data_IF_102700282231
#
_entry.id   IF_102700282231
#
_cell.length_a   1.000
_cell.length_b   1.000
_cell.length_c   1.000
_cell.angle_alpha   90.00
_cell.angle_beta   90.00
_cell.angle_gamma   90.00
#
_symmetry.space_group_name_H-M   'P 1'
#
loop_
_entity.id
_entity.type
_entity.pdbx_description
1 polymer ?
#
# COMPACT_ATOMS: atom_id res chain seq x y z
N UNK A 1 -33.21 -18.56 1.28
CA UNK A 1 -32.98 -17.87 -0.05
C UNK A 1 -32.01 -17.00 0.51
N UNK A 2 -30.70 -17.09 0.65
CA UNK A 2 -29.80 -16.23 0.92
C UNK A 2 -29.72 -15.08 0.76
N UNK A 3 -30.12 -14.04 0.97
CA UNK A 3 -29.97 -12.85 0.36
C UNK A 3 -28.81 -11.59 1.27
N UNK A 4 -27.71 -12.58 -0.02
CA UNK A 4 -25.88 -11.59 0.27
C UNK A 4 -26.07 -10.25 -0.87
N UNK A 5 -26.74 -9.27 0.06
CA UNK A 5 -26.49 -7.86 -0.56
C UNK A 5 -24.75 -7.55 -0.93
N UNK A 6 -25.17 -7.26 -1.98
CA UNK A 6 -23.75 -6.80 -2.81
C UNK A 6 -22.50 -5.81 -1.26
N UNK A 7 -21.55 -5.60 -1.29
CA UNK A 7 -20.87 -4.77 -0.78
C UNK A 7 -20.00 -4.06 -1.45
N UNK A 8 -20.09 -3.23 -1.43
CA UNK A 8 -18.60 -2.33 -2.69
C UNK A 8 -18.10 -1.46 -1.10
N UNK A 9 -16.48 -1.54 -1.60
CA UNK A 9 -15.20 -1.09 -0.41
C UNK A 9 -14.71 -0.01 -1.78
N UNK A 10 -14.67 1.37 -0.84
CA UNK A 10 -13.87 2.46 -2.00
C UNK A 10 -13.33 2.79 -0.72
N UNK A 11 -11.85 2.26 -1.47
CA UNK A 11 -10.49 2.14 0.00
C UNK A 11 -9.97 3.60 -0.55
N UNK A 12 -10.49 4.55 -1.64
CA UNK A 12 -9.73 5.73 -1.98
C UNK A 12 -10.51 6.77 -0.93
N UNK A 13 -11.82 6.68 -0.94
CA UNK A 13 -12.48 7.75 -0.27
C UNK A 13 -12.59 7.06 1.16
N UNK A 14 -12.14 5.94 1.55
CA UNK A 14 -12.30 5.41 2.97
C UNK A 14 -14.29 4.83 3.21
N UNK A 15 -14.54 4.30 2.14
CA UNK A 15 -15.86 4.36 2.58
C UNK A 15 -16.36 2.79 2.18
N UNK A 16 -17.21 2.30 2.90
CA UNK A 16 -17.71 0.86 2.36
C UNK A 16 -19.16 1.30 2.15
N UNK A 17 -19.82 1.19 0.77
CA UNK A 17 -20.97 0.93 0.47
C UNK A 17 -22.09 -0.11 0.79
N UNK A 18 -22.98 -0.22 1.24
CA UNK A 18 -23.94 -1.07 1.75
C UNK A 18 -25.36 -0.60 0.73
N UNK A 19 -26.07 -1.46 0.61
CA UNK A 19 -27.79 -1.62 -0.12
C UNK A 19 -28.64 -0.16 1.03
N UNK A 20 -27.93 0.05 2.07
CA UNK A 20 -28.87 0.65 3.21
C UNK A 20 -28.04 2.19 3.24
N UNK A 21 -26.48 2.16 3.09
CA UNK A 21 -26.19 3.51 4.09
C UNK A 21 -24.78 3.09 3.80
N UNK A 22 -23.76 4.31 3.78
CA UNK A 22 -22.33 4.42 3.32
C UNK A 22 -21.54 4.69 5.10
N UNK A 23 -20.52 3.72 4.97
CA UNK A 23 -20.29 3.53 6.33
C UNK A 23 -18.74 4.22 5.82
N UNK A 24 -17.99 5.08 7.00
CA UNK A 24 -16.40 5.80 6.68
C UNK A 24 -15.82 4.81 7.51
N UNK A 25 -14.50 4.55 7.47
CA UNK A 25 -13.78 3.76 7.93
C UNK A 25 -12.33 4.56 7.80
N UNK A 26 -11.46 4.34 8.94
CA UNK A 26 -9.93 4.90 8.86
C UNK A 26 -9.09 3.49 8.98
N UNK A 27 -8.03 3.92 7.80
CA UNK A 27 -7.19 3.51 7.74
C UNK A 27 -5.55 3.56 8.05
N UNK A 28 -4.39 3.11 8.51
CA UNK A 28 -3.26 3.85 8.22
C UNK A 28 -3.05 4.28 6.90
N UNK A 29 -2.28 5.15 6.55
CA UNK A 29 -2.25 6.05 5.37
C UNK A 29 -0.48 5.27 4.32
N UNK A 30 -0.17 4.61 5.21
CA UNK A 30 1.36 4.02 4.86
C UNK A 30 0.11 2.39 3.59
N UNK A 31 -0.88 1.62 4.66
CA UNK A 31 -1.33 0.49 4.40
C UNK A 31 -2.50 1.34 3.22
N UNK A 32 -3.13 2.29 3.35
CA UNK A 32 -3.81 2.82 2.07
C UNK A 32 -3.00 2.86 1.02
N UNK A 33 -1.62 3.44 0.65
CA UNK A 33 -0.78 3.64 -0.75
C UNK A 33 -0.65 2.10 -0.80
N UNK A 34 0.09 1.11 -0.21
CA UNK A 34 0.54 -0.12 -0.32
C UNK A 34 -0.65 -0.97 -1.30
N UNK A 35 -2.29 -1.04 -0.27
CA UNK A 35 -3.64 -1.61 -1.57
C UNK A 35 -3.74 -0.47 -2.19
N UNK A 36 -3.41 0.47 -2.59
CA UNK A 36 -3.76 1.22 -3.73
C UNK A 36 -2.69 1.22 -4.97
N UNK A 37 -1.27 1.54 -4.30
CA UNK A 37 -0.52 1.51 -5.58
C UNK A 37 -0.16 -0.46 -5.98
N UNK A 38 -0.52 -1.28 -4.90
CA UNK A 38 -0.65 -2.71 -5.60
C UNK A 38 0.78 -2.68 -4.85
N UNK A 39 1.53 -2.15 -4.36
CA UNK A 39 3.18 -2.38 -3.37
C UNK A 39 3.29 -3.35 -3.02
N UNK A 40 4.14 -4.41 -3.50
CA UNK A 40 5.00 -5.59 -1.99
C UNK A 40 5.61 -5.07 -1.53
N UNK A 41 6.65 -5.73 -0.94
CA UNK A 41 7.73 -5.90 0.06
C UNK A 41 9.21 -5.26 -1.47
N UNK A 42 8.97 -5.76 -1.79
CA UNK A 42 10.40 -5.78 -3.43
C UNK A 42 9.95 -4.64 -4.15
N UNK A 43 8.82 -4.23 -4.43
CA UNK A 43 8.41 -3.04 -5.15
C UNK A 43 8.70 -1.64 -3.81
N UNK A 44 8.26 -1.61 -2.78
CA UNK A 44 8.89 -0.64 -1.88
C UNK A 44 9.91 -0.62 -1.46
N UNK A 45 11.10 -1.86 -1.96
CA UNK A 45 12.43 -1.52 -1.60
C UNK A 45 12.92 -1.00 -2.41
N UNK A 46 12.59 -1.07 -4.06
CA UNK A 46 12.90 -0.78 -5.35
C UNK A 46 12.70 0.91 -5.29
N UNK A 47 11.36 1.99 -4.49
CA UNK A 47 11.42 2.74 -4.40
C UNK A 47 12.49 3.77 -3.91
N UNK A 48 13.71 2.63 -3.19
CA UNK A 48 15.15 3.38 -2.52
C UNK A 48 15.94 3.12 -3.31
N UNK A 49 16.20 2.48 -4.55
CA UNK A 49 16.97 2.56 -5.60
C UNK A 49 18.46 3.25 -5.79
N UNK A 50 17.62 4.51 -5.50
CA UNK A 50 18.62 5.87 -5.95
C UNK A 50 19.36 6.06 -4.41
N UNK A 51 18.53 5.87 -3.22
CA UNK A 51 19.18 6.12 -1.94
C UNK A 51 20.12 4.87 -1.38
N UNK A 52 20.09 3.54 -2.17
CA UNK A 52 20.54 2.13 -2.30
C UNK A 52 22.30 2.77 -3.00
N UNK A 53 22.13 2.81 -4.06
CA UNK A 53 22.99 2.99 -4.76
C UNK A 53 23.97 4.49 -3.74
N UNK A 54 23.69 5.77 -4.00
CA UNK A 54 24.13 6.86 -3.60
C UNK A 54 24.75 6.22 -1.75
N UNK A 55 24.26 5.59 -0.94
CA UNK A 55 24.92 4.61 0.12
C UNK A 55 25.82 3.84 -0.64
N UNK A 56 25.92 2.88 -1.42
CA UNK A 56 26.65 1.93 -1.64
C UNK A 56 27.97 2.59 -2.62
N UNK A 57 28.02 3.90 -3.13
CA UNK A 57 29.17 5.06 -3.60
C UNK A 57 29.97 5.00 -2.09
N UNK A 58 28.81 5.70 -1.36
CA UNK A 58 29.71 6.57 -0.29
C UNK A 58 30.37 5.30 0.59
N UNK A 59 30.16 4.33 0.99
CA UNK A 59 30.62 2.77 1.45
C UNK A 59 31.96 2.68 1.55
N UNK A 60 32.86 3.11 2.33
CA UNK A 60 33.94 2.45 2.66
C UNK A 60 34.33 1.36 2.76
N UNK A 61 33.42 0.26 3.16
CA UNK A 61 33.52 -0.88 3.07
C UNK A 61 33.43 -1.52 1.39
N UNK A 62 34.69 -2.56 1.07
CA UNK A 62 34.23 -2.61 -0.29
C UNK A 62 32.81 -3.91 -0.30
N UNK A 63 32.24 -3.90 -1.14
CA UNK A 63 30.83 -4.74 -0.97
C UNK A 63 31.54 -6.20 -1.55
N UNK A 64 30.73 -7.07 -0.45
CA UNK A 64 31.43 -8.32 -0.41
C UNK A 64 30.26 -9.23 -1.60
N UNK A 65 30.62 -9.21 -3.14
CA UNK A 65 29.97 -9.65 -4.08
C UNK A 65 31.71 -10.34 -4.72
#
# INVERSE_FOLDING_TARGET
MQETSPIEIDLENQIIKTSSEDISFEINSHKKKILLEGLDDIAQTFQFEDKISEFEEKSTVPSVL
#
